data_IF_858584551616
#
_entry.id   IF_858584551616
#
_cell.length_a   1.000
_cell.length_b   1.000
_cell.length_c   1.000
_cell.angle_alpha   90.00
_cell.angle_beta   90.00
_cell.angle_gamma   90.00
#
_symmetry.space_group_name_H-M   'P 1'
#
loop_
_entity.id
_entity.type
_entity.pdbx_description
1 polymer ?
2 non-polymer ?
3 water ?
#
# COMPACT_ATOMS: atom_id res chain seq x y z
N UNK A 3 -5.32 12.04 13.92
CA UNK A 3 -5.80 10.97 14.79
C UNK A 3 -6.44 9.79 14.02
N UNK A 4 -7.03 10.05 12.84
CA UNK A 4 -7.52 9.00 11.93
C UNK A 4 -6.78 9.15 10.61
N UNK A 5 -6.26 8.05 10.10
CA UNK A 5 -5.55 7.98 8.82
C UNK A 5 -6.40 7.11 7.89
N UNK A 6 -7.02 7.74 6.91
CA UNK A 6 -7.84 7.01 5.96
C UNK A 6 -6.96 6.22 5.03
N UNK A 7 -7.21 4.90 4.93
CA UNK A 7 -6.25 3.99 4.34
C UNK A 7 -6.92 3.19 3.24
N UNK A 8 -6.22 3.00 2.12
CA UNK A 8 -6.61 2.03 1.10
C UNK A 8 -5.65 0.86 1.12
N UNK A 9 -6.18 -0.33 0.87
CA UNK A 9 -5.37 -1.54 0.76
C UNK A 9 -5.48 -2.05 -0.66
N UNK A 10 -4.34 -2.24 -1.32
CA UNK A 10 -4.28 -2.70 -2.70
C UNK A 10 -3.43 -3.96 -2.77
N UNK A 11 -4.02 -5.06 -3.24
CA UNK A 11 -3.29 -6.32 -3.38
C UNK A 11 -4.17 -7.24 -4.22
N UNK A 12 -3.57 -7.98 -5.15
CA UNK A 12 -4.35 -8.94 -5.92
C UNK A 12 -4.76 -10.16 -5.10
N UNK A 13 -4.16 -10.39 -3.92
CA UNK A 13 -4.50 -11.52 -3.05
C UNK A 13 -5.52 -11.09 -2.01
N UNK A 14 -6.74 -11.67 -2.08
CA UNK A 14 -7.75 -11.31 -1.12
C UNK A 14 -7.36 -11.71 0.28
N UNK A 15 -6.71 -12.87 0.45
CA UNK A 15 -6.37 -13.24 1.81
C UNK A 15 -5.28 -12.34 2.41
N UNK A 16 -4.34 -11.82 1.59
CA UNK A 16 -3.41 -10.84 2.13
C UNK A 16 -4.11 -9.53 2.47
N UNK A 17 -5.06 -9.07 1.64
CA UNK A 17 -5.85 -7.90 2.03
C UNK A 17 -6.54 -8.13 3.34
N UNK A 18 -7.09 -9.35 3.52
CA UNK A 18 -7.87 -9.62 4.73
C UNK A 18 -7.00 -9.62 5.97
N UNK A 19 -5.79 -10.18 5.87
CA UNK A 19 -4.91 -10.17 7.04
C UNK A 19 -4.57 -8.73 7.41
N UNK A 20 -4.24 -7.91 6.41
CA UNK A 20 -3.88 -6.53 6.70
C UNK A 20 -5.08 -5.75 7.27
N UNK A 21 -6.27 -5.97 6.72
CA UNK A 21 -7.47 -5.33 7.28
C UNK A 21 -7.68 -5.71 8.73
N UNK A 22 -7.46 -6.98 9.07
CA UNK A 22 -7.67 -7.40 10.46
C UNK A 22 -6.64 -6.74 11.36
N UNK A 23 -5.38 -6.66 10.91
CA UNK A 23 -4.36 -5.98 11.71
C UNK A 23 -4.78 -4.54 11.95
N UNK A 24 -5.19 -3.83 10.90
CA UNK A 24 -5.47 -2.40 11.06
C UNK A 24 -6.76 -2.18 11.85
N UNK A 25 -7.65 -3.18 11.85
CA UNK A 25 -8.96 -3.05 12.52
C UNK A 25 -8.81 -2.89 14.00
N UNK A 26 -7.66 -3.30 14.56
CA UNK A 26 -7.33 -3.25 15.98
C UNK A 26 -6.83 -1.89 16.41
N UNK A 27 -6.62 -1.01 15.44
CA UNK A 27 -6.20 0.36 15.64
C UNK A 27 -7.43 1.24 15.39
N UNK A 28 -7.65 2.24 16.25
CA UNK A 28 -8.57 3.30 15.85
C UNK A 28 -7.98 4.21 14.78
N UNK A 29 -6.70 4.14 14.62
CA UNK A 29 -6.04 5.16 13.83
C UNK A 29 -6.17 4.88 12.33
N UNK A 30 -5.85 3.66 11.90
CA UNK A 30 -5.78 3.38 10.47
C UNK A 30 -7.10 2.77 10.07
N UNK A 31 -7.95 3.57 9.44
CA UNK A 31 -9.31 3.18 9.09
C UNK A 31 -9.33 2.87 7.60
N UNK A 32 -9.59 1.61 7.26
CA UNK A 32 -9.59 1.20 5.87
C UNK A 32 -10.89 1.65 5.18
N UNK A 33 -10.76 2.47 4.14
CA UNK A 33 -11.91 3.04 3.45
C UNK A 33 -12.12 2.45 2.07
N UNK A 34 -11.17 1.69 1.55
CA UNK A 34 -11.34 1.06 0.26
C UNK A 34 -10.28 0.02 0.03
N UNK A 35 -10.60 -0.99 -0.80
CA UNK A 35 -9.66 -1.99 -1.24
C UNK A 35 -9.71 -2.11 -2.75
N UNK A 36 -8.57 -2.46 -3.33
CA UNK A 36 -8.49 -2.71 -4.78
C UNK A 36 -7.60 -3.91 -5.02
N UNK A 37 -7.83 -4.58 -6.16
CA UNK A 37 -7.13 -5.83 -6.50
C UNK A 37 -6.17 -5.69 -7.67
N UNK A 38 -6.06 -4.51 -8.26
CA UNK A 38 -5.07 -4.27 -9.31
C UNK A 38 -4.79 -2.78 -9.35
N UNK A 39 -3.76 -2.40 -10.12
CA UNK A 39 -3.30 -1.04 -10.11
C UNK A 39 -4.26 -0.07 -10.79
N UNK A 40 -4.98 -0.51 -11.82
CA UNK A 40 -5.92 0.38 -12.49
C UNK A 40 -7.06 0.76 -11.57
N UNK A 41 -7.61 -0.23 -10.85
CA UNK A 41 -8.65 0.07 -9.88
C UNK A 41 -8.11 0.94 -8.76
N UNK A 42 -6.83 0.74 -8.39
CA UNK A 42 -6.24 1.55 -7.34
C UNK A 42 -6.17 3.01 -7.74
N UNK A 43 -5.77 3.30 -8.98
CA UNK A 43 -5.67 4.69 -9.43
C UNK A 43 -7.03 5.35 -9.35
N UNK A 44 -8.06 4.67 -9.87
CA UNK A 44 -9.39 5.27 -9.89
C UNK A 44 -9.93 5.44 -8.47
N UNK A 45 -9.75 4.42 -7.61
CA UNK A 45 -10.24 4.51 -6.25
C UNK A 45 -9.51 5.60 -5.47
N UNK A 46 -8.20 5.75 -5.70
CA UNK A 46 -7.47 6.82 -5.01
C UNK A 46 -8.03 8.19 -5.38
N UNK A 47 -8.35 8.39 -6.65
CA UNK A 47 -8.92 9.67 -7.04
C UNK A 47 -10.28 9.88 -6.38
N UNK A 48 -11.11 8.84 -6.32
CA UNK A 48 -12.47 8.96 -5.77
C UNK A 48 -12.46 9.12 -4.25
N UNK A 49 -11.61 8.36 -3.56
CA UNK A 49 -11.66 8.33 -2.11
C UNK A 49 -10.71 9.31 -1.43
N UNK A 50 -9.65 9.73 -2.09
CA UNK A 50 -8.65 10.63 -1.51
C UNK A 50 -8.16 10.13 -0.15
N UNK A 51 -7.62 8.91 -0.08
CA UNK A 51 -7.07 8.40 1.17
C UNK A 51 -5.85 9.22 1.59
N UNK A 52 -5.53 9.13 2.89
CA UNK A 52 -4.25 9.63 3.40
C UNK A 52 -3.09 8.69 3.08
N UNK A 53 -3.36 7.39 3.02
CA UNK A 53 -2.35 6.35 2.96
C UNK A 53 -2.86 5.24 2.07
N UNK A 54 -1.97 4.71 1.22
CA UNK A 54 -2.24 3.52 0.45
C UNK A 54 -1.16 2.50 0.73
N UNK A 55 -1.57 1.26 1.06
CA UNK A 55 -0.69 0.11 1.04
C UNK A 55 -0.80 -0.53 -0.33
N UNK A 56 0.33 -0.57 -1.05
CA UNK A 56 0.34 -0.90 -2.47
C UNK A 56 1.19 -2.14 -2.74
N UNK A 57 0.54 -3.29 -2.97
CA UNK A 57 1.25 -4.46 -3.51
C UNK A 57 1.94 -4.06 -4.81
N UNK A 58 3.08 -4.68 -5.06
CA UNK A 58 3.83 -4.31 -6.27
C UNK A 58 3.35 -5.17 -7.45
N UNK A 59 3.44 -6.48 -7.32
CA UNK A 59 3.15 -7.39 -8.42
C UNK A 59 1.65 -7.70 -8.45
N UNK A 60 0.99 -7.20 -9.48
CA UNK A 60 -0.44 -7.43 -9.69
C UNK A 60 -0.69 -7.55 -11.18
N UNK A 61 -1.68 -8.34 -11.57
CA UNK A 61 -1.99 -8.49 -12.99
C UNK A 61 -2.55 -7.25 -13.59
N UNK A 62 -2.29 -7.11 -14.88
CA UNK A 62 -2.79 -6.04 -15.72
C UNK A 62 -2.15 -4.70 -15.53
N UNK A 63 -2.25 -4.12 -14.34
CA UNK A 63 -1.60 -2.86 -14.01
C UNK A 63 -0.94 -3.10 -12.63
N UNK A 64 0.36 -2.91 -12.52
CA UNK A 64 1.05 -3.20 -11.28
C UNK A 64 1.13 -2.00 -10.36
N UNK A 65 1.73 -2.22 -9.19
CA UNK A 65 1.77 -1.15 -8.20
C UNK A 65 2.78 -0.06 -8.53
N UNK A 66 3.76 -0.34 -9.40
CA UNK A 66 4.67 0.71 -9.83
C UNK A 66 3.90 1.71 -10.70
N UNK A 67 3.21 1.19 -11.71
CA UNK A 67 2.39 2.04 -12.58
C UNK A 67 1.38 2.83 -11.74
N UNK A 68 0.73 2.18 -10.78
CA UNK A 68 -0.26 2.89 -9.97
C UNK A 68 0.39 3.95 -9.10
N UNK A 69 1.52 3.64 -8.50
CA UNK A 69 2.20 4.62 -7.65
C UNK A 69 2.58 5.86 -8.45
N UNK A 70 3.18 5.66 -9.62
CA UNK A 70 3.55 6.81 -10.44
C UNK A 70 2.35 7.66 -10.76
N UNK A 71 1.25 7.01 -11.18
CA UNK A 71 0.06 7.77 -11.57
C UNK A 71 -0.52 8.56 -10.40
N UNK A 72 -0.65 7.91 -9.25
CA UNK A 72 -1.24 8.59 -8.09
C UNK A 72 -0.32 9.69 -7.60
N UNK A 73 0.99 9.45 -7.61
CA UNK A 73 1.92 10.50 -7.22
C UNK A 73 1.87 11.70 -8.17
N UNK A 74 1.63 11.45 -9.46
CA UNK A 74 1.56 12.56 -10.42
C UNK A 74 0.33 13.42 -10.16
N UNK A 75 -0.79 12.83 -9.78
CA UNK A 75 -2.03 13.57 -9.61
C UNK A 75 -2.14 14.18 -8.21
N UNK A 76 -1.85 13.39 -7.18
CA UNK A 76 -2.07 13.78 -5.79
C UNK A 76 -0.86 13.38 -4.98
N UNK A 77 0.24 14.12 -5.09
CA UNK A 77 1.48 13.71 -4.40
C UNK A 77 1.40 13.68 -2.88
N UNK A 78 0.39 14.33 -2.28
CA UNK A 78 0.28 14.33 -0.83
C UNK A 78 -0.14 12.98 -0.26
N UNK A 79 -0.72 12.09 -1.07
CA UNK A 79 -1.06 10.77 -0.59
C UNK A 79 0.23 10.00 -0.31
N UNK A 80 0.34 9.39 0.88
CA UNK A 80 1.50 8.56 1.20
C UNK A 80 1.23 7.17 0.64
N UNK A 81 2.22 6.61 -0.04
CA UNK A 81 2.13 5.28 -0.62
C UNK A 81 3.24 4.41 -0.05
N UNK A 82 2.83 3.38 0.66
CA UNK A 82 3.73 2.41 1.29
C UNK A 82 3.60 1.13 0.47
N UNK A 83 4.70 0.65 -0.13
CA UNK A 83 4.60 -0.59 -0.90
C UNK A 83 4.49 -1.78 0.02
N UNK A 84 3.79 -2.80 -0.45
CA UNK A 84 3.59 -4.04 0.31
C UNK A 84 4.38 -5.10 -0.43
N UNK A 85 5.59 -5.33 0.06
CA UNK A 85 6.57 -6.15 -0.64
C UNK A 85 6.67 -7.54 -0.03
N UNK A 86 7.54 -8.36 -0.59
CA UNK A 86 7.78 -9.74 -0.14
C UNK A 86 8.97 -10.24 -0.94
N UNK A 87 9.52 -11.39 -0.57
CA UNK A 87 10.70 -11.90 -1.26
C UNK A 87 10.46 -12.02 -2.74
N UNK A 88 9.30 -12.53 -3.13
CA UNK A 88 9.00 -12.73 -4.55
C UNK A 88 8.84 -11.43 -5.32
N UNK A 89 8.80 -10.28 -4.66
CA UNK A 89 8.71 -8.97 -5.32
C UNK A 89 10.00 -8.18 -5.23
N UNK A 90 11.07 -8.74 -4.68
CA UNK A 90 12.25 -7.96 -4.41
C UNK A 90 12.84 -7.31 -5.64
N UNK A 91 12.74 -7.88 -6.66
CA UNK A 91 13.28 -7.39 -7.92
C UNK A 91 12.54 -6.20 -8.44
N UNK A 92 11.42 -5.80 -7.87
CA UNK A 92 10.67 -4.60 -8.25
C UNK A 92 10.85 -3.47 -7.24
N UNK A 93 11.57 -3.77 -6.18
CA UNK A 93 11.71 -2.68 -5.13
C UNK A 93 12.44 -1.35 -5.57
N UNK A 94 13.49 -1.55 -6.40
CA UNK A 94 14.15 -0.35 -6.91
C UNK A 94 13.21 0.46 -7.80
N UNK A 95 12.41 -0.23 -8.62
CA UNK A 95 11.40 0.48 -9.40
C UNK A 95 10.46 1.27 -8.51
N UNK A 96 10.08 0.71 -7.34
CA UNK A 96 9.21 1.42 -6.40
C UNK A 96 9.92 2.62 -5.80
N UNK A 97 11.21 2.48 -5.45
CA UNK A 97 11.98 3.62 -4.95
C UNK A 97 11.93 4.75 -5.98
N UNK A 98 12.24 4.42 -7.23
CA UNK A 98 12.28 5.42 -8.29
C UNK A 98 10.90 6.01 -8.58
N UNK A 99 9.83 5.26 -8.32
CA UNK A 99 8.46 5.74 -8.52
C UNK A 99 8.01 6.64 -7.38
N UNK A 100 8.74 6.78 -6.31
CA UNK A 100 8.41 7.70 -5.26
C UNK A 100 7.72 7.11 -4.05
N UNK A 101 7.81 5.80 -3.82
CA UNK A 101 7.21 5.23 -2.63
C UNK A 101 7.73 5.90 -1.37
N UNK A 102 6.86 6.02 -0.38
CA UNK A 102 7.17 6.65 0.89
C UNK A 102 7.60 5.69 1.99
N UNK A 103 7.46 4.38 1.79
CA UNK A 103 7.85 3.40 2.78
C UNK A 103 7.49 2.03 2.25
N UNK A 104 7.74 1.02 3.11
CA UNK A 104 7.50 -0.37 2.75
C UNK A 104 7.02 -1.11 3.98
N UNK A 105 6.06 -2.02 3.74
CA UNK A 105 5.74 -3.05 4.70
C UNK A 105 5.95 -4.39 4.00
N UNK A 106 6.08 -5.45 4.79
CA UNK A 106 6.55 -6.73 4.27
C UNK A 106 5.52 -7.82 4.57
N UNK A 107 5.15 -8.58 3.53
CA UNK A 107 4.46 -9.85 3.71
C UNK A 107 5.54 -10.94 3.80
N UNK A 108 5.43 -11.90 4.72
CA UNK A 108 4.26 -12.12 5.60
C UNK A 108 4.18 -11.06 6.70
N UNK A 109 2.97 -10.61 6.99
CA UNK A 109 2.80 -9.45 7.84
C UNK A 109 3.21 -9.68 9.29
N UNK A 110 3.78 -8.63 9.88
CA UNK A 110 4.03 -8.55 11.32
C UNK A 110 3.42 -7.24 11.79
N UNK A 111 2.36 -7.35 12.58
CA UNK A 111 1.64 -6.14 12.99
C UNK A 111 2.52 -5.06 13.59
N UNK A 112 3.46 -5.36 14.49
CA UNK A 112 4.27 -4.27 15.05
C UNK A 112 5.09 -3.54 14.03
N UNK A 113 5.59 -4.26 13.02
CA UNK A 113 6.41 -3.65 11.99
C UNK A 113 5.56 -2.76 11.10
N UNK A 114 4.34 -3.20 10.78
CA UNK A 114 3.44 -2.37 9.98
C UNK A 114 3.15 -1.07 10.70
N UNK A 115 2.79 -1.16 11.98
CA UNK A 115 2.43 0.02 12.73
C UNK A 115 3.63 0.95 12.88
N UNK A 116 4.82 0.39 13.07
CA UNK A 116 6.03 1.22 13.11
C UNK A 116 6.18 2.01 11.82
N UNK A 117 6.00 1.37 10.75
CA UNK A 117 6.20 1.98 9.46
C UNK A 117 5.14 3.04 9.18
N UNK A 118 3.92 2.73 9.44
CA UNK A 118 2.86 3.70 9.23
C UNK A 118 3.01 4.89 10.17
N UNK A 119 3.30 4.63 11.48
CA UNK A 119 3.41 5.70 12.46
C UNK A 119 4.60 6.61 12.20
N UNK A 120 5.60 6.16 11.47
CA UNK A 120 6.70 7.02 11.06
C UNK A 120 6.22 8.08 10.07
N UNK A 121 5.25 7.73 9.22
CA UNK A 121 4.70 8.66 8.24
C UNK A 121 3.58 9.50 8.82
N UNK A 122 2.93 9.01 9.87
CA UNK A 122 1.81 9.69 10.52
C UNK A 122 2.08 9.72 12.02
N UNK A 123 3.06 10.53 12.46
CA UNK A 123 3.49 10.62 13.85
C UNK A 123 2.35 10.79 14.86
#
# INVERSE_FOLDING_TARGET
MASIVKTMIVDDSAFMRNILKRILSTTNKYVVIGEAANGADAIKMAEELQPDLISMDIVMPETDGITATKAIKEKTPEIKIVMCTSVDQEQKMIDAVNAGADGYIVKPFQAPKILEQFNKLFP
#
